data_IF_531738218616
#
_entry.id   IF_531738218616
#
_cell.length_a   1.000
_cell.length_b   1.000
_cell.length_c   1.000
_cell.angle_alpha   90.00
_cell.angle_beta   90.00
_cell.angle_gamma   90.00
#
_symmetry.space_group_name_H-M   'P 1'
#
loop_
_entity.id
_entity.type
_entity.pdbx_description
1 polymer ?
#
# COMPACT_ATOMS: atom_id res chain seq x y z
N UNK A 1 -12.61 -8.27 -36.36
CA UNK A 1 -12.18 -6.70 -36.26
C UNK A 1 -11.82 -6.93 -34.92
N UNK A 2 -10.21 -6.54 -34.52
CA UNK A 2 -9.66 -6.89 -32.93
C UNK A 2 -10.53 -5.48 -32.75
N UNK A 3 -11.51 -5.09 -31.19
CA UNK A 3 -11.66 -4.16 -30.40
C UNK A 3 -10.11 -3.35 -30.08
N UNK A 4 -9.85 -2.59 -30.23
CA UNK A 4 -8.55 -1.77 -29.61
C UNK A 4 -9.69 -1.25 -28.75
N UNK A 5 -9.49 -1.68 -27.09
CA UNK A 5 -9.33 -1.31 -26.04
C UNK A 5 -8.61 0.35 -25.88
N UNK A 6 -8.92 1.26 -26.86
CA UNK A 6 -8.29 2.69 -26.51
C UNK A 6 -8.63 3.51 -25.18
N UNK A 7 -8.54 2.82 -23.88
CA UNK A 7 -8.44 3.91 -23.04
C UNK A 7 -7.88 4.97 -23.43
N UNK A 8 -8.91 5.81 -23.04
CA UNK A 8 -9.06 7.59 -23.20
C UNK A 8 -7.21 7.97 -23.22
N UNK A 9 -6.74 8.58 -23.60
CA UNK A 9 -5.75 9.40 -23.18
C UNK A 9 -5.75 10.22 -22.25
N UNK A 10 -4.84 11.35 -21.21
CA UNK A 10 -4.74 12.32 -20.35
C UNK A 10 -5.63 13.86 -21.17
N UNK A 11 -5.14 13.95 -22.24
CA UNK A 11 -5.55 14.78 -22.94
C UNK A 11 -7.24 14.63 -23.23
N UNK A 12 -7.65 13.79 -23.68
CA UNK A 12 -9.19 13.47 -23.76
C UNK A 12 -9.64 13.44 -22.74
N UNK A 13 -9.45 13.03 -21.47
CA UNK A 13 -10.10 13.16 -20.25
C UNK A 13 -9.83 14.19 -19.83
N UNK A 14 -9.28 15.45 -19.85
CA UNK A 14 -9.09 17.11 -19.27
C UNK A 14 -9.97 17.69 -20.29
N UNK A 15 -9.72 17.41 -21.60
CA UNK A 15 -10.61 18.36 -22.07
C UNK A 15 -12.28 17.77 -22.12
N UNK A 16 -12.49 16.39 -22.01
CA UNK A 16 -13.98 16.11 -21.17
C UNK A 16 -14.34 16.38 -20.29
N UNK A 17 -13.77 16.36 -19.36
CA UNK A 17 -14.45 15.96 -17.45
C UNK A 17 -13.81 17.50 -16.84
N UNK A 18 -12.53 17.95 -17.46
CA UNK A 18 -11.90 19.03 -16.51
C UNK A 18 -11.28 20.14 -17.74
N UNK A 19 -12.55 20.93 -18.43
CA UNK A 19 -11.94 21.91 -19.80
C UNK A 19 -11.70 22.94 -18.69
N UNK A 20 -11.95 23.06 -17.44
CA UNK A 20 -11.15 24.78 -16.82
C UNK A 20 -9.69 24.43 -15.99
N UNK A 21 -9.03 22.62 -16.03
CA UNK A 21 -8.42 22.49 -15.50
C UNK A 21 -7.14 22.49 -15.96
N UNK A 22 -6.08 22.90 -15.86
CA UNK A 22 -4.53 22.98 -17.00
C UNK A 22 -3.94 21.79 -15.63
N UNK A 23 -2.49 21.53 -16.84
CA UNK A 23 -1.63 20.26 -16.07
C UNK A 23 -0.70 21.28 -15.26
N UNK A 24 -0.57 20.47 -13.92
CA UNK A 24 0.60 21.76 -13.42
C UNK A 24 2.44 20.70 -13.69
N UNK A 25 3.19 21.62 -14.53
CA UNK A 25 4.64 20.96 -14.77
C UNK A 25 4.80 20.17 -13.52
N UNK A 26 5.40 19.03 -13.75
CA UNK A 26 5.81 18.50 -12.77
C UNK A 26 7.31 18.62 -11.83
N UNK A 27 7.28 18.99 -10.50
CA UNK A 27 7.90 19.67 -9.72
C UNK A 27 9.25 18.67 -9.41
N UNK A 28 10.29 18.67 -9.65
CA UNK A 28 11.27 17.34 -9.03
C UNK A 28 10.84 16.57 -7.75
N UNK A 29 10.60 17.14 -7.40
CA UNK A 29 9.89 16.64 -5.87
C UNK A 29 8.82 15.84 -5.30
N UNK A 30 8.05 15.79 -6.81
CA UNK A 30 6.57 15.71 -6.30
C UNK A 30 6.00 13.97 -6.03
N UNK A 31 7.13 13.27 -5.99
CA UNK A 31 7.12 11.56 -5.69
C UNK A 31 6.20 10.66 -6.47
N UNK A 32 5.55 11.65 -7.74
CA UNK A 32 4.45 11.23 -8.31
C UNK A 32 5.03 10.22 -9.53
N UNK A 33 4.29 8.87 -9.26
CA UNK A 33 5.44 7.95 -10.49
C UNK A 33 4.50 8.29 -11.10
N UNK A 34 5.23 7.88 -12.98
CA UNK A 34 4.74 8.43 -14.10
C UNK A 34 3.24 8.45 -14.79
N UNK A 35 2.14 7.81 -13.71
CA UNK A 35 0.95 7.60 -13.88
C UNK A 35 0.34 8.66 -13.31
N UNK A 36 0.53 9.31 -12.72
CA UNK A 36 0.25 10.17 -11.84
C UNK A 36 0.38 12.15 -12.00
N UNK A 37 -0.50 12.57 -12.37
CA UNK A 37 -0.29 14.38 -12.41
C UNK A 37 -1.08 15.23 -11.60
N UNK A 38 -0.68 16.25 -11.51
CA UNK A 38 -1.73 17.81 -10.80
C UNK A 38 -2.16 17.91 -12.07
N UNK A 39 -3.54 18.57 -11.70
CA UNK A 39 -4.20 19.54 -12.70
C UNK A 39 -4.48 20.67 -11.54
N UNK A 40 -4.68 21.83 -12.05
CA UNK A 40 -5.08 22.98 -11.05
C UNK A 40 -6.35 24.01 -12.06
N UNK A 41 -7.51 24.75 -11.28
CA UNK A 41 -7.93 25.54 -11.63
C UNK A 41 -8.07 26.62 -10.39
N UNK A 42 -7.44 27.56 -10.51
CA UNK A 42 -7.13 28.90 -9.73
C UNK A 42 -6.20 28.02 -8.60
N UNK A 43 -6.88 28.37 -7.26
CA UNK A 43 -6.64 27.36 -5.73
C UNK A 43 -7.08 25.84 -6.12
N UNK A 44 -7.94 25.29 -6.42
CA UNK A 44 -8.34 24.19 -6.43
C UNK A 44 -7.02 23.12 -7.08
N UNK A 45 -6.49 22.21 -6.45
CA UNK A 45 -6.02 20.78 -6.66
C UNK A 45 -6.24 19.56 -6.72
N UNK A 46 -6.28 19.27 -7.66
CA UNK A 46 -6.59 17.76 -8.03
C UNK A 46 -5.01 16.80 -8.74
N UNK A 47 -5.05 15.68 -7.59
CA UNK A 47 -4.23 14.63 -8.36
C UNK A 47 -5.15 13.45 -9.44
N UNK A 48 -4.94 13.96 -10.60
CA UNK A 48 -5.40 12.70 -11.72
C UNK A 48 -4.46 11.48 -12.18
N UNK A 49 -5.06 10.37 -12.06
CA UNK A 49 -4.08 9.03 -11.52
C UNK A 49 -4.55 8.29 -13.06
N UNK A 50 -4.19 7.24 -13.51
CA UNK A 50 -4.19 6.60 -15.02
C UNK A 50 -4.13 4.76 -14.21
N UNK A 51 -4.73 4.26 -14.77
CA UNK A 51 -4.39 2.86 -14.36
C UNK A 51 -3.45 2.12 -15.76
N UNK A 52 -2.31 1.96 -15.33
CA UNK A 52 -1.23 1.66 -16.42
C UNK A 52 -0.75 0.18 -16.37
N UNK A 53 -1.21 -0.40 -15.10
CA UNK A 53 -0.38 -1.70 -14.85
C UNK A 53 -1.60 -3.19 -15.97
N UNK A 54 -0.96 -3.54 -16.98
CA UNK A 54 -1.75 -4.40 -17.86
C UNK A 54 -1.99 -5.90 -16.88
N UNK A 55 -0.56 -5.91 -15.73
CA UNK A 55 -0.89 -7.28 -15.36
C UNK A 55 -1.43 -7.01 -13.81
N UNK A 56 -2.21 -5.48 -13.43
CA UNK A 56 -3.18 -5.22 -12.59
C UNK A 56 -4.36 -5.63 -12.84
N UNK A 57 -5.27 -5.85 -12.44
CA UNK A 57 -6.64 -6.37 -12.90
C UNK A 57 -7.15 -4.63 -12.87
N UNK A 58 -8.05 -4.60 -13.55
CA UNK A 58 -9.05 -3.15 -13.32
C UNK A 58 -10.17 -3.51 -12.00
N UNK A 59 -10.26 -4.35 -11.93
CA UNK A 59 -10.87 -4.06 -10.39
C UNK A 59 -10.11 -3.92 -9.12
N UNK A 60 -8.62 -4.18 -9.36
CA UNK A 60 -7.93 -3.43 -8.14
C UNK A 60 -7.77 -1.82 -8.18
N UNK A 61 -7.46 -1.22 -9.45
CA UNK A 61 -8.20 0.47 -9.43
C UNK A 61 -9.58 0.73 -9.27
N UNK A 62 -10.21 0.26 -9.27
CA UNK A 62 -11.44 0.57 -8.97
C UNK A 62 -12.10 0.39 -7.16
N UNK A 63 -11.56 -1.09 -6.86
CA UNK A 63 -11.35 -1.41 -5.43
C UNK A 63 -10.64 -0.04 -4.45
N UNK A 64 -9.61 0.66 -4.89
CA UNK A 64 -8.42 2.00 -4.88
C UNK A 64 -9.35 2.95 -4.50
N UNK A 65 -10.23 3.39 -5.76
CA UNK A 65 -11.56 4.39 -5.74
C UNK A 65 -12.53 4.23 -4.37
N UNK A 66 -13.17 3.11 -4.45
CA UNK A 66 -14.00 2.33 -3.47
C UNK A 66 -13.37 2.33 -2.09
N UNK A 67 -12.02 2.45 -1.83
CA UNK A 67 -11.46 2.41 -0.36
C UNK A 67 -11.62 3.85 -0.34
N UNK A 68 -11.33 4.74 -1.08
CA UNK A 68 -11.45 6.03 -0.92
C UNK A 68 -12.65 6.60 -0.63
N UNK A 69 -13.88 6.02 -1.04
CA UNK A 69 -15.15 7.05 -1.01
C UNK A 69 -15.56 5.88 0.47
N UNK A 70 -14.97 4.78 1.26
CA UNK A 70 -15.84 4.27 1.92
C UNK A 70 -15.29 4.48 3.22
N UNK A 71 -13.65 5.52 3.30
CA UNK A 71 -12.70 6.04 4.25
C UNK A 71 -13.40 7.46 4.39
N UNK A 72 -13.22 7.89 6.18
CA UNK A 72 -13.87 9.48 5.53
C UNK A 72 -12.54 10.72 5.46
N UNK A 73 -12.72 11.84 5.02
CA UNK A 73 -11.53 12.51 4.15
C UNK A 73 -10.41 12.77 5.01
N UNK A 74 -10.75 12.63 6.11
CA UNK A 74 -9.49 12.97 7.30
C UNK A 74 -8.36 11.88 7.14
N UNK A 75 -9.04 10.58 6.81
CA UNK A 75 -7.54 9.72 6.49
C UNK A 75 -7.29 9.28 5.08
N UNK A 76 -7.93 9.53 4.09
CA UNK A 76 -7.86 9.94 3.07
C UNK A 76 -8.02 10.68 2.10
N UNK A 77 -7.60 11.52 0.86
CA UNK A 77 -8.05 12.47 -0.13
C UNK A 77 -9.30 12.12 -0.93
N UNK A 78 -10.20 13.16 -0.87
CA UNK A 78 -11.39 12.88 -1.30
C UNK A 78 -10.91 13.01 -2.88
N UNK A 79 -12.09 11.36 -3.18
CA UNK A 79 -12.53 10.76 -4.59
C UNK A 79 -13.41 12.06 -5.15
N UNK A 80 -12.64 12.59 -6.40
CA UNK A 80 -14.13 13.63 -7.21
C UNK A 80 -14.27 12.79 -8.46
N UNK A 81 -13.57 12.07 -8.72
CA UNK A 81 -13.74 11.22 -10.80
C UNK A 81 -12.94 9.83 -10.56
N UNK A 82 -13.97 9.19 -11.38
CA UNK A 82 -13.41 7.55 -11.72
C UNK A 82 -14.38 7.31 -12.75
N UNK A 83 -13.61 7.29 -13.77
CA UNK A 83 -14.27 6.70 -15.52
C UNK A 83 -12.76 6.24 -16.16
N UNK A 84 -13.18 4.93 -16.95
CA UNK A 84 -12.31 4.43 -17.77
C UNK A 84 -10.79 4.40 -18.01
N UNK A 85 -10.44 3.71 -16.10
CA UNK A 85 -9.02 4.06 -16.31
C UNK A 85 -8.73 4.64 -15.67
N UNK A 86 -9.38 6.11 -15.29
CA UNK A 86 -8.63 7.25 -14.68
C UNK A 86 -9.61 7.56 -13.29
N UNK A 87 -8.56 8.56 -12.74
CA UNK A 87 -9.10 8.89 -11.34
C UNK A 87 -9.08 9.89 -10.64
N UNK A 88 -9.49 10.93 -10.36
CA UNK A 88 -9.16 11.79 -10.31
C UNK A 88 -9.44 12.55 -8.37
N UNK A 89 -8.64 12.53 -7.64
CA UNK A 89 -8.76 12.82 -6.22
C UNK A 89 -7.91 14.25 -5.50
N UNK A 90 -8.47 14.69 -4.06
CA UNK A 90 -8.23 15.54 -3.81
C UNK A 90 -6.50 15.83 -3.77
N UNK A 91 -5.96 16.81 -4.16
CA UNK A 91 -4.39 17.36 -3.58
C UNK A 91 -4.30 17.51 -2.85
N UNK A 92 -3.66 17.00 -1.59
CA UNK A 92 -3.28 16.86 -0.22
C UNK A 92 -2.29 18.25 -0.11
N UNK A 93 -2.63 19.28 0.62
CA UNK A 93 -1.77 20.54 1.00
C UNK A 93 -1.14 19.94 2.18
N UNK A 94 0.30 19.75 2.25
CA UNK A 94 0.74 19.33 3.04
C UNK A 94 2.59 18.70 2.79
N UNK A 95 3.57 18.33 3.83
CA UNK A 95 4.25 18.41 3.80
C UNK A 95 4.67 16.41 3.66
N UNK A 96 5.24 15.70 3.12
CA UNK A 96 5.78 14.18 2.55
C UNK A 96 7.19 14.15 3.01
N UNK A 97 7.13 13.37 4.54
CA UNK A 97 8.88 13.46 5.36
C UNK A 97 9.15 12.20 4.93
N UNK A 98 10.82 12.18 5.36
CA UNK A 98 11.16 11.07 4.42
C UNK A 98 11.26 10.09 6.01
N UNK A 99 10.88 10.26 7.08
CA UNK A 99 11.04 9.55 8.42
C UNK A 99 9.05 9.31 8.81
N UNK A 100 9.12 7.68 9.27
CA UNK A 100 7.77 7.91 9.78
C UNK A 100 7.44 9.40 11.22
N UNK A 101 5.98 9.47 11.52
CA UNK A 101 5.68 10.19 12.54
C UNK A 101 5.93 9.37 14.14
N UNK A 102 6.37 10.28 14.74
CA UNK A 102 6.23 9.50 16.15
C UNK A 102 5.62 8.37 16.79
N UNK A 103 6.10 7.84 17.21
CA UNK A 103 5.23 6.83 17.56
C UNK A 103 3.62 6.65 18.01
N UNK A 104 3.35 7.55 19.09
CA UNK A 104 2.10 7.61 19.25
C UNK A 104 1.59 8.36 18.64
N UNK A 105 1.78 9.34 17.59
CA UNK A 105 0.96 9.72 16.50
C UNK A 105 0.54 8.73 15.27
N UNK A 106 1.92 7.77 14.82
CA UNK A 106 1.56 6.85 13.85
C UNK A 106 0.52 5.65 14.38
N UNK A 107 0.61 5.52 15.98
CA UNK A 107 -0.26 4.49 16.34
C UNK A 107 -1.64 4.99 16.47
N UNK A 108 -1.95 6.56 16.78
CA UNK A 108 -3.22 6.94 16.24
C UNK A 108 -3.97 7.01 15.10
N UNK A 109 -3.12 7.02 14.25
CA UNK A 109 -3.14 7.55 12.69
C UNK A 109 -4.12 5.71 12.25
N UNK A 110 -3.11 4.81 12.83
CA UNK A 110 -3.33 3.62 12.41
C UNK A 110 -4.60 3.06 13.42
N UNK A 111 -4.64 3.39 14.50
CA UNK A 111 -6.22 2.93 14.89
C UNK A 111 -7.34 3.73 14.57
N UNK A 112 -7.21 4.77 14.39
CA UNK A 112 -8.46 5.31 13.53
C UNK A 112 -8.47 5.24 12.25
N UNK A 113 -7.81 4.40 11.66
CA UNK A 113 -8.26 3.57 10.51
C UNK A 113 -8.89 2.63 10.72
N UNK A 114 -8.06 1.72 11.51
CA UNK A 114 -8.46 0.18 11.80
C UNK A 114 -9.99 0.59 12.67
N UNK A 115 -10.45 1.27 13.00
CA UNK A 115 -11.76 1.72 13.77
C UNK A 115 -13.00 1.95 12.38
N UNK A 116 -12.84 1.76 11.52
CA UNK A 116 -13.38 2.75 10.42
C UNK A 116 -14.04 1.27 10.15
N UNK A 117 -15.52 1.03 9.09
CA UNK A 117 -16.21 0.34 8.65
C UNK A 117 -15.35 -0.10 7.67
N UNK A 118 -15.67 -1.98 7.45
CA UNK A 118 -14.61 -2.54 6.67
C UNK A 118 -15.44 -2.35 5.71
N UNK A 119 -14.22 -2.44 4.35
CA UNK A 119 -14.26 -1.97 3.02
C UNK A 119 -14.45 -3.26 1.98
N UNK A 120 -15.37 -4.55 2.63
CA UNK A 120 -15.60 -5.48 2.15
C UNK A 120 -15.10 -6.39 1.31
N UNK A 121 -13.54 -6.60 1.13
CA UNK A 121 -13.00 -7.37 0.16
C UNK A 121 -11.96 -7.48 1.37
N UNK A 122 -11.22 -9.30 1.18
CA UNK A 122 -10.34 -9.23 2.31
C UNK A 122 -8.91 -9.32 1.85
N UNK A 123 -7.98 -8.93 2.44
CA UNK A 123 -6.23 -9.28 1.88
C UNK A 123 -5.92 -10.73 2.08
N UNK A 124 -5.89 -11.25 0.83
CA UNK A 124 -5.55 -12.48 0.37
C UNK A 124 -4.04 -13.02 -0.12
N UNK A 125 -3.22 -13.20 1.27
CA UNK A 125 -2.09 -13.15 0.92
C UNK A 125 -1.12 -14.44 0.07
N UNK A 126 -2.06 -15.57 0.25
CA UNK A 126 -1.31 -16.42 0.36
C UNK A 126 -1.15 -16.46 -2.02
N UNK A 127 -2.53 -16.23 -2.68
CA UNK A 127 -2.48 -16.05 -3.89
C UNK A 127 -1.22 -14.49 -4.33
N UNK A 128 -1.27 -13.63 -3.50
CA UNK A 128 -0.38 -13.02 -3.98
C UNK A 128 1.16 -13.66 -4.04
N UNK A 129 1.19 -13.94 -3.06
CA UNK A 129 3.10 -14.98 -2.64
C UNK A 129 2.92 -15.69 -4.09
N UNK A 130 2.21 -16.79 -4.69
CA UNK A 130 2.52 -17.66 -5.47
C UNK A 130 2.02 -16.70 -7.16
N UNK A 131 1.52 -15.50 -6.84
CA UNK A 131 1.73 -14.67 -8.52
C UNK A 131 3.37 -13.99 -8.24
N UNK A 132 3.61 -13.49 -6.69
CA UNK A 132 4.98 -12.81 -7.17
C UNK A 132 5.75 -14.07 -7.34
N UNK A 133 5.83 -15.29 -6.82
CA UNK A 133 6.73 -16.62 -7.62
C UNK A 133 6.20 -16.63 -8.99
N UNK A 134 5.30 -16.65 -9.70
CA UNK A 134 5.27 -16.89 -10.94
C UNK A 134 6.13 -16.09 -11.94
N UNK A 135 5.81 -14.63 -11.29
CA UNK A 135 6.49 -13.27 -11.97
C UNK A 135 7.57 -13.11 -12.00
N UNK A 136 8.44 -13.72 -10.78
CA UNK A 136 9.86 -13.26 -10.53
C UNK A 136 10.69 -13.96 -11.72
N UNK A 137 12.02 -13.27 -11.27
CA UNK A 137 12.79 -13.92 -12.66
C UNK A 137 13.22 -15.54 -12.83
N UNK A 138 13.30 -16.36 -13.49
CA UNK A 138 13.56 -18.02 -13.12
C UNK A 138 14.30 -18.33 -12.33
N UNK A 139 15.75 -17.95 -12.33
CA UNK A 139 17.22 -17.96 -11.39
C UNK A 139 16.81 -17.36 -10.16
N UNK A 140 16.09 -16.47 -9.90
CA UNK A 140 15.88 -15.89 -8.74
C UNK A 140 14.72 -16.70 -8.07
N UNK A 141 13.81 -17.85 -8.43
CA UNK A 141 13.02 -18.62 -7.83
C UNK A 141 13.86 -20.07 -7.41
N UNK A 142 14.09 -19.50 -5.63
CA UNK A 142 15.11 -21.02 -5.13
C UNK A 142 14.31 -21.73 -4.55
N UNK A 143 14.84 -22.94 -4.40
CA UNK A 143 13.96 -24.08 -3.31
C UNK A 143 13.84 -23.22 -1.97
N UNK A 144 14.81 -22.84 -1.21
CA UNK A 144 14.79 -22.04 -0.06
C UNK A 144 12.96 -21.11 -0.24
N UNK A 145 12.55 -20.84 -1.05
CA UNK A 145 11.24 -19.84 -1.48
C UNK A 145 10.39 -20.85 -1.84
N UNK A 146 10.35 -21.53 -2.46
CA UNK A 146 9.53 -22.38 -2.80
C UNK A 146 9.04 -23.43 -1.35
N UNK A 147 10.33 -24.27 -0.31
CA UNK A 147 10.09 -24.06 0.75
C UNK A 147 9.10 -23.48 1.65
N UNK A 148 9.16 -22.02 1.59
CA UNK A 148 8.38 -21.17 2.59
C UNK A 148 7.31 -20.86 1.72
N UNK A 149 6.78 -21.09 0.50
CA UNK A 149 5.85 -21.42 0.10
C UNK A 149 4.46 -22.75 0.24
N UNK A 150 5.21 -23.25 0.34
CA UNK A 150 4.97 -25.06 1.03
C UNK A 150 4.25 -24.93 2.44
N UNK A 151 5.68 -24.31 3.12
CA UNK A 151 5.11 -24.41 4.33
C UNK A 151 4.34 -23.20 4.85
N UNK A 152 3.84 -22.03 3.95
CA UNK A 152 2.78 -21.25 4.54
C UNK A 152 1.18 -21.98 3.82
N UNK A 153 1.77 -22.44 2.91
CA UNK A 153 0.14 -22.86 2.50
C UNK A 153 -0.29 -24.03 3.19
N UNK A 154 0.56 -24.90 4.01
CA UNK A 154 0.10 -25.78 4.85
C UNK A 154 -0.55 -25.33 6.22
N UNK A 155 0.45 -24.71 6.53
CA UNK A 155 -0.24 -23.69 7.85
C UNK A 155 -1.52 -23.34 7.69
N UNK A 156 -1.72 -22.48 6.74
CA UNK A 156 -3.22 -21.31 6.51
C UNK A 156 -2.61 -19.41 6.96
N UNK A 157 -3.18 -18.93 6.74
CA UNK A 157 -2.83 -17.62 7.42
C UNK A 157 -3.16 -17.34 8.53
N UNK A 158 -2.58 -16.81 10.05
CA UNK A 158 -3.20 -16.76 11.14
C UNK A 158 -4.40 -16.60 11.10
N UNK A 159 -5.12 -17.05 12.34
CA UNK A 159 -6.37 -16.28 12.22
C UNK A 159 -6.69 -14.91 13.00
N UNK A 160 -7.52 -13.93 12.84
CA UNK A 160 -7.20 -12.35 12.99
C UNK A 160 -7.95 -12.38 14.48
N UNK A 161 -6.91 -11.31 15.02
CA UNK A 161 -7.09 -11.20 16.02
C UNK A 161 -8.23 -10.15 15.89
N UNK A 162 -8.44 -8.71 15.23
CA UNK A 162 -9.82 -7.88 14.54
C UNK A 162 -9.35 -7.88 13.76
N UNK A 163 -10.44 -8.01 13.05
CA UNK A 163 -10.33 -7.71 11.47
C UNK A 163 -10.87 -5.95 11.29
N UNK A 164 -10.01 -5.20 10.40
CA UNK A 164 -10.31 -4.52 9.82
C UNK A 164 -10.15 -3.62 8.31
N UNK A 165 -10.38 -2.34 8.17
CA UNK A 165 -9.80 -1.90 6.82
C UNK A 165 -7.88 -1.74 7.33
N UNK A 166 -7.18 -2.46 6.49
CA UNK A 166 -5.93 -2.26 6.26
C UNK A 166 -5.47 -1.17 5.21
N UNK A 167 -4.00 -0.46 5.10
CA UNK A 167 -3.62 0.11 3.92
C UNK A 167 -2.61 -0.82 3.37
N UNK A 168 -1.84 -1.66 4.41
CA UNK A 168 -0.95 -2.54 3.85
C UNK A 168 0.81 -1.83 3.13
N UNK A 169 0.63 -0.77 2.58
CA UNK A 169 1.84 -0.16 2.06
C UNK A 169 1.95 1.29 3.56
N UNK A 170 2.16 1.69 4.61
CA UNK A 170 2.34 2.30 5.42
C UNK A 170 3.82 2.80 5.65
N UNK A 171 4.78 3.86 5.16
CA UNK A 171 5.92 4.15 4.99
C UNK A 171 5.51 5.83 4.92
N UNK A 172 7.07 6.30 5.22
CA UNK A 172 6.68 7.97 5.43
C UNK A 172 6.74 8.27 4.04
N UNK A 173 6.78 8.18 2.87
CA UNK A 173 6.81 8.61 1.57
C UNK A 173 4.75 8.53 1.37
N UNK A 174 3.88 7.31 1.81
CA UNK A 174 2.92 7.48 1.48
C UNK A 174 1.60 8.20 3.47
N UNK A 175 2.82 8.89 3.91
CA UNK A 175 1.87 9.74 4.67
C UNK A 175 1.81 10.96 4.40
N UNK A 176 1.15 12.15 4.25
CA UNK A 176 0.85 13.45 4.04
C UNK A 176 0.73 13.97 5.37
N UNK A 177 1.92 15.29 5.97
CA UNK A 177 1.51 15.81 7.14
C UNK A 177 0.51 17.04 6.70
N UNK A 178 -0.33 17.45 7.05
CA UNK A 178 -1.04 18.79 6.87
C UNK A 178 -1.78 19.20 8.02
N UNK A 179 -1.87 20.40 7.93
CA UNK A 179 -2.68 21.12 8.75
C UNK A 179 -3.39 20.85 9.82
N UNK A 180 -4.34 19.59 9.21
CA UNK A 180 -5.39 19.04 9.57
C UNK A 180 -4.77 17.71 10.62
N UNK A 181 -3.63 17.34 10.33
CA UNK A 181 -2.83 16.09 10.50
C UNK A 181 -2.27 14.89 9.56
N UNK A 182 -2.08 13.42 10.02
CA UNK A 182 -1.41 12.73 9.19
C UNK A 182 -2.41 12.70 8.23
N UNK A 183 -2.56 12.40 6.91
CA UNK A 183 -3.28 11.53 5.94
C UNK A 183 -2.30 10.92 5.08
N UNK A 184 -3.12 9.64 5.18
CA UNK A 184 -2.72 8.56 3.52
C UNK A 184 -2.81 8.56 2.53
N UNK A 185 -2.19 7.99 2.02
CA UNK A 185 -2.07 8.32 -0.22
C UNK A 185 -1.60 6.93 -0.82
N UNK A 186 -1.61 6.57 -1.44
CA UNK A 186 -1.65 5.47 -2.44
C UNK A 186 -2.21 4.27 -1.71
N UNK A 187 -3.52 3.90 -1.91
CA UNK A 187 -4.33 2.95 -1.14
C UNK A 187 -4.24 1.68 -2.18
N UNK A 188 -3.14 1.49 -2.73
CA UNK A 188 -3.84 0.19 -4.08
C UNK A 188 -3.58 -1.08 -3.64
N UNK A 189 -3.03 -1.55 -2.03
CA UNK A 189 -3.14 -2.52 -1.60
C UNK A 189 -4.24 -2.64 -0.30
N UNK A 190 -5.36 -1.76 -0.02
CA UNK A 190 -6.07 -1.56 0.70
C UNK A 190 -6.68 -2.85 0.67
N UNK A 191 -7.63 -3.50 1.93
CA UNK A 191 -8.32 -4.45 2.18
C UNK A 191 -8.81 -4.75 3.74
N UNK A 192 -9.42 -5.73 3.66
CA UNK A 192 -9.61 -6.13 5.19
C UNK A 192 -8.97 -7.01 5.60
N UNK A 193 -8.20 -7.16 6.53
CA UNK A 193 -7.01 -8.03 7.26
C UNK A 193 -7.51 -7.68 8.83
N UNK A 194 -6.15 -8.07 9.40
CA UNK A 194 -5.96 -8.44 10.89
C UNK A 194 -4.97 -7.12 10.60
N UNK A 195 -5.28 -6.69 12.34
CA UNK A 195 -4.86 -5.25 12.42
C UNK A 195 -3.35 -5.53 12.96
N UNK A 196 -3.10 -6.95 13.16
CA UNK A 196 -1.67 -6.94 13.65
C UNK A 196 -0.96 -7.25 12.23
N UNK A 197 -1.59 -7.63 11.36
CA UNK A 197 -0.74 -7.78 10.16
C UNK A 197 -0.06 -6.39 9.34
N UNK A 198 -0.87 -5.34 9.35
CA UNK A 198 -0.43 -4.01 9.08
C UNK A 198 0.59 -3.28 10.16
N UNK A 199 0.43 -3.72 11.49
CA UNK A 199 1.58 -3.40 12.17
C UNK A 199 2.97 -4.46 11.78
N UNK A 200 2.60 -5.42 11.57
CA UNK A 200 4.00 -6.03 11.03
C UNK A 200 4.19 -5.82 9.50
N UNK A 201 3.36 -4.97 8.93
CA UNK A 201 4.00 -4.54 7.66
C UNK A 201 4.38 -2.76 7.55
N UNK A 202 3.83 -2.43 8.51
CA UNK A 202 4.48 -0.73 8.59
C UNK A 202 6.30 -0.60 8.63
N UNK A 203 6.67 0.12 7.41
CA UNK A 203 8.13 -0.23 7.21
C UNK A 203 8.89 0.63 8.18
N UNK A 204 9.03 0.31 9.45
CA UNK A 204 9.70 0.72 10.70
C UNK A 204 10.98 0.42 10.68
N UNK A 205 12.20 1.69 10.85
CA UNK A 205 13.78 1.37 10.82
C UNK A 205 14.01 0.09 11.15
N UNK A 206 14.00 -0.30 12.19
CA UNK A 206 14.00 -1.85 13.38
C UNK A 206 13.04 -2.13 13.91
N UNK A 207 13.86 -3.01 14.96
CA UNK A 207 12.53 -4.34 15.68
C UNK A 207 12.12 -2.89 16.84
N UNK A 208 13.03 -2.24 17.11
CA UNK A 208 12.93 -1.66 18.70
C UNK A 208 12.04 -0.38 18.22
N UNK A 209 11.87 0.36 17.12
CA UNK A 209 10.33 1.26 16.71
C UNK A 209 9.57 0.14 16.59
N UNK A 210 9.46 -0.96 15.71
CA UNK A 210 7.93 -2.09 15.82
C UNK A 210 7.83 -2.08 16.95
N UNK A 211 8.11 -2.79 17.93
CA UNK A 211 7.94 -3.10 19.10
C UNK A 211 7.48 -1.97 20.03
N UNK A 212 7.72 -0.67 19.90
CA UNK A 212 7.49 0.94 20.53
C UNK A 212 5.86 0.85 19.72
N UNK A 213 5.65 1.02 18.62
CA UNK A 213 4.72 0.47 17.63
C UNK A 213 3.78 0.15 18.15
N UNK A 214 3.99 -1.12 18.51
CA UNK A 214 2.93 -2.27 18.89
C UNK A 214 2.67 -1.77 20.32
N UNK A 215 3.05 -1.72 20.87
CA UNK A 215 3.08 -1.34 22.91
C UNK A 215 1.45 0.10 22.72
N UNK A 216 2.71 1.07 21.68
CA UNK A 216 1.73 2.36 21.31
C UNK A 216 0.11 2.07 21.29
N UNK A 217 -0.05 0.73 19.76
CA UNK A 217 -1.30 0.84 19.60
C UNK A 217 -2.18 -0.21 20.37
N UNK A 218 -1.51 -0.90 20.90
CA UNK A 218 -1.91 -1.67 22.02
C UNK A 218 -2.83 -0.90 23.09
N UNK A 219 -2.35 0.03 23.89
CA UNK A 219 -2.90 1.21 24.58
C UNK A 219 -4.11 1.58 24.25
N UNK A 220 -4.07 2.39 22.29
CA UNK A 220 -5.11 2.78 22.34
C UNK A 220 -6.25 1.79 21.84
N UNK A 221 -5.88 0.84 21.72
CA UNK A 221 -6.75 -0.33 21.45
C UNK A 221 -7.40 -1.20 21.94
N UNK A 222 -6.72 -0.92 23.23
CA UNK A 222 -7.40 -1.86 24.15
C UNK A 222 -7.12 -3.48 24.04
N UNK A 223 -6.44 -3.46 23.37
CA UNK A 223 -5.74 -5.25 22.99
C UNK A 223 -4.36 -5.25 23.68
N UNK A 224 -4.62 -6.45 24.64
CA UNK A 224 -3.35 -6.91 25.13
C UNK A 224 -1.85 -6.92 24.81
N UNK A 225 -1.16 -6.14 25.22
CA UNK A 225 0.18 -6.42 24.43
C UNK A 225 0.66 -7.54 24.08
N UNK A 226 1.12 -8.51 25.21
CA UNK A 226 1.34 -9.66 24.50
C UNK A 226 1.10 -10.57 23.71
N UNK A 227 -0.71 -10.30 23.72
CA UNK A 227 -1.14 -11.23 22.90
C UNK A 227 -1.28 -10.24 21.35
N UNK A 228 -0.87 -9.07 21.01
CA UNK A 228 -0.93 -8.10 19.90
C UNK A 228 0.77 -8.54 19.77
N UNK A 229 1.18 -8.36 20.19
CA UNK A 229 3.03 -8.79 19.76
C UNK A 229 3.05 -9.95 19.23
N UNK A 230 2.60 -11.19 19.77
CA UNK A 230 2.64 -12.40 19.32
C UNK A 230 2.02 -12.84 17.91
N UNK A 231 0.90 -11.80 17.71
CA UNK A 231 0.00 -12.35 16.46
C UNK A 231 0.62 -11.36 15.25
N UNK A 232 1.68 -10.30 15.76
CA UNK A 232 2.37 -9.35 14.74
C UNK A 232 3.74 -10.37 14.25
N UNK A 233 4.30 -11.01 15.36
CA UNK A 233 4.88 -12.05 15.20
C UNK A 233 4.81 -13.74 14.64
N UNK A 234 3.44 -13.65 14.33
CA UNK A 234 3.19 -14.73 13.33
C UNK A 234 2.67 -14.07 11.89
N UNK A 235 2.37 -12.70 11.94
CA UNK A 235 2.39 -12.35 10.63
C UNK A 235 3.30 -11.73 9.59
N UNK A 236 4.71 -11.40 10.58
CA UNK A 236 5.84 -11.40 10.45
C UNK A 236 6.75 -12.05 9.49
N UNK A 237 6.66 -13.22 9.60
CA UNK A 237 7.31 -13.99 7.86
C UNK A 237 6.52 -13.87 7.19
N UNK A 238 4.96 -13.58 6.76
CA UNK A 238 3.95 -13.80 5.54
C UNK A 238 4.73 -12.09 4.81
N UNK A 239 5.00 -11.29 5.77
CA UNK A 239 5.47 -9.50 5.26
C UNK A 239 6.55 -9.94 4.44
N UNK A 240 7.86 -10.42 5.61
CA UNK A 240 8.87 -10.51 4.70
C UNK A 240 9.07 -11.48 3.32
N UNK A 241 8.05 -12.35 3.21
CA UNK A 241 7.63 -13.14 1.92
C UNK A 241 7.37 -12.18 0.95
N UNK A 242 6.26 -11.80 1.29
CA UNK A 242 5.07 -10.72 0.42
C UNK A 242 6.66 -9.28 0.14
N UNK A 243 7.40 -9.25 0.71
CA UNK A 243 8.27 -7.58 0.70
C UNK A 243 9.56 -8.11 -0.25
N UNK A 244 9.80 -9.49 0.07
CA UNK A 244 10.82 -10.24 -0.57
C UNK A 244 10.38 -10.45 -1.92
N UNK A 245 9.08 -11.14 -2.17
CA UNK A 245 8.41 -11.22 -3.44
C UNK A 245 8.32 -10.37 -4.36
N UNK A 246 7.87 -9.07 -3.62
CA UNK A 246 7.72 -7.92 -4.18
C UNK A 246 8.86 -7.53 -5.32
N UNK A 247 9.89 -7.57 -4.40
CA UNK A 247 11.27 -6.89 -4.64
C UNK A 247 11.43 -7.69 -5.92
N UNK A 248 11.55 -9.01 -5.60
CA UNK A 248 12.12 -9.83 -7.01
C UNK A 248 11.17 -9.34 -8.42
N UNK A 249 9.71 -9.56 -8.03
CA UNK A 249 8.79 -8.88 -8.96
C UNK A 249 9.71 -7.75 -9.83
N UNK A 250 9.92 -6.55 -8.95
CA UNK A 250 10.52 -5.28 -9.62
C UNK A 250 11.87 -5.40 -10.16
N UNK A 251 12.77 -6.27 -9.77
CA UNK A 251 13.86 -6.70 -10.54
C UNK A 251 13.28 -6.96 -11.86
N UNK A 252 12.61 -8.16 -11.98
CA UNK A 252 12.15 -8.69 -13.34
C UNK A 252 11.52 -7.77 -14.26
N UNK A 253 11.19 -7.22 -13.39
CA UNK A 253 10.12 -6.07 -14.82
C UNK A 253 11.32 -4.78 -14.99
N UNK A 254 12.26 -4.15 -14.09
CA UNK A 254 13.06 -2.71 -14.24
C UNK A 254 14.87 -3.48 -14.54
N UNK A 255 15.23 -5.13 -14.38
CA UNK A 255 16.76 -5.07 -13.98
C UNK A 255 17.33 -3.97 -12.74
N UNK A 256 16.75 -3.32 -12.38
CA UNK A 256 17.39 -2.54 -11.46
C UNK A 256 17.97 -3.67 -10.00
N UNK A 257 19.50 -3.62 -9.94
CA UNK A 257 19.98 -4.52 -8.68
C UNK A 257 19.61 -3.83 -7.40
N UNK A 258 18.92 -2.71 -7.09
CA UNK A 258 18.65 -2.51 -5.69
C UNK A 258 17.85 -3.16 -5.39
N UNK A 259 16.72 -3.34 -6.30
CA UNK A 259 15.70 -4.49 -5.87
C UNK A 259 16.01 -6.37 -5.39
N UNK A 260 17.34 -6.71 -6.18
CA UNK A 260 17.79 -7.70 -5.21
C UNK A 260 18.77 -7.72 -3.67
N UNK A 261 19.15 -6.72 -3.76
CA UNK A 261 19.60 -5.81 -2.03
C UNK A 261 18.44 -6.35 -1.29
N UNK A 262 17.70 -5.82 -1.77
CA UNK A 262 16.50 -5.48 -0.89
C UNK A 262 15.76 -7.01 -1.09
N UNK A 263 15.59 -7.66 -1.77
CA UNK A 263 14.86 -9.12 -1.47
C UNK A 263 15.59 -10.18 -0.70
N UNK A 264 16.77 -10.12 -1.27
CA UNK A 264 18.19 -10.84 -0.42
C UNK A 264 18.06 -10.56 1.35
N UNK A 265 17.77 -9.10 1.53
CA UNK A 265 17.70 -8.59 2.96
C UNK A 265 16.30 -9.49 3.66
N UNK A 266 15.10 -9.20 3.11
CA UNK A 266 14.18 -9.71 2.91
C UNK A 266 14.07 -11.13 3.84
N UNK A 267 14.68 -11.73 2.49
CA UNK A 267 14.96 -13.71 2.77
C UNK A 267 16.07 -13.63 3.95
N UNK A 268 17.24 -12.91 4.19
CA UNK A 268 18.06 -13.06 5.75
C UNK A 268 17.02 -13.32 6.33
N UNK A 269 16.30 -12.02 6.68
CA UNK A 269 15.23 -11.59 7.83
C UNK A 269 14.64 -12.87 8.13
N UNK A 270 13.87 -13.20 7.15
CA UNK A 270 13.04 -14.79 7.32
C UNK A 270 13.42 -16.00 7.62
N UNK A 271 14.95 -15.74 6.99
CA UNK A 271 15.75 -17.08 7.82
C UNK A 271 16.14 -17.02 9.15
N UNK A 272 16.75 -15.84 9.57
CA UNK A 272 16.82 -16.04 11.16
C UNK A 272 15.69 -15.95 12.16
N UNK A 273 14.24 -16.04 11.37
CA UNK A 273 13.70 -16.51 12.93
C UNK A 273 12.38 -17.81 12.25
N UNK A 274 13.21 -18.61 11.59
CA UNK A 274 12.44 -19.62 11.22
C UNK A 274 13.14 -21.00 12.16
#
# INVERSE_FOLDING_TARGET
>A
VPFRNNKPTREEILTRYFPQYRLVAPQASSGLGGASCIIEQGEHRLVLRQHHDASAPAAHFRRQYLTLKRLPAGLVPEPCFFSQGWMAVEYLAGEIKTTLPDTPTLAALLYHLHRQRRLGWRIALMPLLEQYWQQAAPARRTPYWLAQLKKRRARGEPQPLRLAPLHMDVHAGNIVHTAAGERLIDWEYAGDGDVALELAAVWTPDKAARDALIAAYAEQSQIDPRTLARQVSRWRPWVLMLMAGWFEVRFAQTGDKQFITLADDAWRQLNTKG
#
